data_IF_027082695718
#
_entry.id   IF_027082695718
#
_cell.length_a   1.000
_cell.length_b   1.000
_cell.length_c   1.000
_cell.angle_alpha   90.00
_cell.angle_beta   90.00
_cell.angle_gamma   90.00
#
_symmetry.space_group_name_H-M   'P 1'
#
loop_
_entity.id
_entity.type
_entity.pdbx_description
1 polymer ?
#
# COMPACT_ATOMS: atom_id res chain seq x y z
N UNK A 1 -20.49 13.15 -3.32
CA UNK A 1 -19.50 15.00 -3.29
C UNK A 1 -19.79 15.91 -4.56
N UNK A 2 -20.68 15.36 -5.21
CA UNK A 2 -20.81 15.91 -6.79
C UNK A 2 -21.85 17.38 -6.51
N UNK A 3 -22.57 16.77 -5.76
CA UNK A 3 -23.82 17.49 -5.06
C UNK A 3 -23.27 18.05 -3.69
N UNK A 4 -24.20 19.34 -3.49
CA UNK A 4 -23.58 20.37 -2.20
C UNK A 4 -23.79 19.31 -1.19
N UNK A 5 -22.84 19.65 -0.33
CA UNK A 5 -22.80 18.89 0.96
C UNK A 5 -24.20 19.27 1.65
N UNK A 6 -24.44 18.34 2.11
CA UNK A 6 -26.04 18.65 3.22
C UNK A 6 -25.98 20.03 4.44
N UNK A 7 -27.04 20.14 4.22
CA UNK A 7 -27.11 21.34 5.66
C UNK A 7 -26.85 20.69 6.84
N UNK A 8 -26.15 21.57 7.97
CA UNK A 8 -26.14 20.71 9.45
C UNK A 8 -24.58 20.46 9.34
N UNK A 9 -24.31 19.76 8.38
CA UNK A 9 -22.71 19.18 8.44
C UNK A 9 -21.78 19.67 9.28
N UNK A 10 -20.54 19.63 9.80
CA UNK A 10 -19.87 20.24 10.68
C UNK A 10 -18.36 20.30 9.10
N UNK A 11 -17.40 21.37 10.01
CA UNK A 11 -16.75 21.86 9.01
C UNK A 11 -15.80 20.62 8.73
N UNK A 12 -15.43 20.11 9.22
CA UNK A 12 -14.73 18.67 9.18
C UNK A 12 -15.10 18.28 7.64
N UNK A 13 -16.37 18.23 7.85
CA UNK A 13 -17.23 17.54 6.18
C UNK A 13 -16.82 18.18 4.90
N UNK A 14 -17.74 19.58 5.60
CA UNK A 14 -17.63 20.50 4.39
C UNK A 14 -16.24 20.35 3.73
N UNK A 15 -15.18 20.72 4.31
CA UNK A 15 -13.74 20.98 3.94
C UNK A 15 -13.64 19.67 3.01
N UNK A 16 -13.83 18.24 3.25
CA UNK A 16 -13.64 16.78 2.60
C UNK A 16 -14.64 17.68 1.32
N UNK A 17 -15.68 17.80 1.53
CA UNK A 17 -16.36 17.84 -0.20
C UNK A 17 -15.70 18.83 -0.88
N UNK A 18 -15.17 19.98 -0.48
CA UNK A 18 -14.58 21.05 -1.18
C UNK A 18 -13.35 20.55 -1.39
N UNK A 19 -12.37 19.08 -1.03
CA UNK A 19 -11.27 19.14 -1.62
C UNK A 19 -11.44 18.10 -2.61
N UNK A 20 -11.97 16.72 -2.55
CA UNK A 20 -12.88 15.96 -3.18
C UNK A 20 -13.13 16.55 -4.96
N UNK A 21 -14.04 17.62 -4.43
CA UNK A 21 -14.59 18.24 -5.81
C UNK A 21 -13.31 19.25 -6.38
N UNK A 22 -12.41 19.67 -5.52
CA UNK A 22 -11.00 20.07 -6.33
C UNK A 22 -10.25 18.99 -7.08
N UNK A 23 -10.22 17.90 -6.78
CA UNK A 23 -9.89 16.51 -7.40
C UNK A 23 -10.22 16.21 -8.58
N UNK A 24 -11.65 16.31 -8.51
CA UNK A 24 -12.36 15.75 -9.87
C UNK A 24 -12.06 16.93 -10.84
N UNK A 25 -12.63 18.47 -10.43
CA UNK A 25 -12.41 19.41 -11.44
C UNK A 25 -10.77 19.21 -11.85
N UNK A 26 -9.61 19.07 -11.09
CA UNK A 26 -8.42 18.61 -11.60
C UNK A 26 -8.20 17.89 -12.47
N UNK A 27 -8.62 16.77 -12.36
CA UNK A 27 -8.56 15.74 -12.83
C UNK A 27 -8.89 16.06 -14.69
N UNK A 28 -10.45 16.64 -14.51
CA UNK A 28 -11.49 17.36 -15.38
C UNK A 28 -10.00 18.37 -16.44
N UNK A 29 -9.58 19.21 -15.98
CA UNK A 29 -9.16 20.54 -16.50
C UNK A 29 -8.09 19.91 -17.07
N UNK A 30 -6.96 19.03 -16.54
CA UNK A 30 -5.90 18.51 -17.06
C UNK A 30 -5.90 17.03 -18.08
N UNK A 31 -7.02 16.14 -18.18
CA UNK A 31 -7.45 15.53 -19.08
C UNK A 31 -6.69 15.73 -20.29
N UNK A 32 -6.16 14.97 -21.00
CA UNK A 32 -5.99 14.60 -22.28
C UNK A 32 -6.09 13.68 -23.02
N UNK A 33 -6.80 13.66 -24.05
CA UNK A 33 -6.60 12.16 -25.10
C UNK A 33 -6.14 11.19 -25.01
N UNK A 34 -6.06 9.83 -24.68
CA UNK A 34 -5.34 9.40 -24.31
C UNK A 34 -3.91 9.45 -25.83
N UNK A 35 -2.89 9.37 -25.96
CA UNK A 35 -2.07 9.41 -27.31
C UNK A 35 -2.34 7.81 -27.56
N UNK A 36 -2.73 7.48 -29.19
CA UNK A 36 -2.23 6.14 -29.65
C UNK A 36 -0.74 5.89 -29.49
N UNK A 37 -0.56 4.06 -28.95
CA UNK A 37 0.48 3.81 -28.85
C UNK A 37 0.51 2.52 -28.85
N UNK A 38 1.80 1.65 -29.48
CA UNK A 38 1.84 0.70 -29.36
C UNK A 38 1.41 -0.50 -28.10
N UNK A 39 0.29 -1.36 -28.20
CA UNK A 39 0.11 -2.06 -27.08
C UNK A 39 1.41 -2.94 -27.04
N UNK A 40 1.87 -3.08 -25.60
CA UNK A 40 2.82 -4.33 -25.28
C UNK A 40 2.21 -4.61 -23.77
N UNK A 41 2.21 -5.94 -24.06
CA UNK A 41 1.56 -7.23 -23.34
C UNK A 41 2.62 -7.90 -23.05
N UNK A 42 2.72 -7.48 -21.83
CA UNK A 42 3.58 -7.91 -20.45
C UNK A 42 3.62 -9.11 -19.97
N UNK A 43 2.74 -10.02 -19.43
CA UNK A 43 2.21 -10.95 -19.10
C UNK A 43 1.95 -12.05 -20.32
N UNK A 44 1.86 -11.27 -21.40
CA UNK A 44 2.02 -12.94 -22.74
C UNK A 44 3.30 -12.98 -23.13
N UNK A 45 4.06 -11.83 -23.06
CA UNK A 45 5.58 -12.07 -23.26
C UNK A 45 6.64 -12.38 -22.18
N UNK A 46 6.27 -12.69 -20.67
CA UNK A 46 6.30 -13.66 -19.62
C UNK A 46 5.93 -14.98 -20.07
N UNK A 47 4.54 -15.16 -20.32
CA UNK A 47 3.49 -17.02 -20.40
C UNK A 47 4.64 -17.42 -21.91
N UNK A 48 5.10 -16.85 -23.16
CA UNK A 48 5.58 -17.17 -24.05
C UNK A 48 6.75 -17.56 -23.61
N UNK A 49 7.63 -17.23 -22.91
CA UNK A 49 9.55 -18.22 -22.44
C UNK A 49 8.91 -19.34 -21.41
N UNK A 50 9.92 -20.09 -21.65
CA UNK A 50 9.87 -21.51 -20.65
C UNK A 50 10.07 -21.09 -18.91
N UNK A 51 10.34 -19.84 -18.56
CA UNK A 51 10.49 -19.60 -17.40
C UNK A 51 9.01 -19.57 -16.11
N UNK A 52 7.98 -19.00 -17.24
CA UNK A 52 6.67 -18.78 -16.40
C UNK A 52 5.74 -19.94 -16.98
N UNK A 53 4.89 -20.60 -15.96
CA UNK A 53 3.78 -21.61 -16.00
C UNK A 53 2.36 -20.74 -15.56
N UNK A 54 1.66 -21.20 -16.04
CA UNK A 54 0.41 -20.93 -15.65
C UNK A 54 -0.63 -22.09 -14.81
N UNK A 55 -1.00 -21.35 -13.42
CA UNK A 55 -2.22 -22.18 -12.78
C UNK A 55 -3.46 -21.36 -12.47
N UNK A 56 -4.38 -22.17 -11.86
CA UNK A 56 -5.45 -21.17 -11.03
C UNK A 56 -5.11 -21.96 -9.14
N UNK A 57 -5.15 -21.03 -8.81
CA UNK A 57 -5.22 -21.16 -7.09
C UNK A 57 -6.15 -20.09 -6.60
N UNK A 58 -6.67 -20.13 -5.33
CA UNK A 58 -6.85 -19.16 -4.18
C UNK A 58 -6.54 -17.75 -4.18
N UNK A 59 -6.79 -16.96 -4.10
CA UNK A 59 -6.42 -15.52 -3.62
C UNK A 59 -5.73 -15.07 -2.42
N UNK A 60 -6.23 -16.23 -1.82
CA UNK A 60 -5.22 -15.69 -0.45
C UNK A 60 -4.15 -16.69 -0.51
N UNK A 61 -4.11 -17.82 -0.85
CA UNK A 61 -2.68 -18.68 -1.73
C UNK A 61 -1.61 -18.27 -1.77
N UNK A 62 -2.02 -16.98 -3.73
CA UNK A 62 -1.29 -16.22 -4.18
C UNK A 62 -0.29 -14.87 -3.23
N UNK A 63 -2.06 -14.45 -2.19
CA UNK A 63 -1.34 -13.24 -1.44
C UNK A 63 -0.12 -14.36 -0.49
N UNK A 64 -0.50 -14.96 0.30
CA UNK A 64 0.12 -15.49 0.96
C UNK A 64 1.79 -15.71 -0.24
N UNK A 65 1.66 -16.47 -0.73
CA UNK A 65 3.52 -16.62 -2.26
C UNK A 65 4.12 -14.67 -2.33
N UNK A 66 2.93 -14.28 -2.49
CA UNK A 66 3.81 -12.90 -2.93
C UNK A 66 4.29 -12.41 -1.46
N UNK A 67 3.93 -12.26 -0.53
CA UNK A 67 4.36 -12.06 0.87
C UNK A 67 5.43 -12.32 1.17
N UNK A 68 5.62 -13.66 0.92
CA UNK A 68 7.27 -14.86 1.05
C UNK A 68 8.42 -13.88 -0.05
N UNK A 69 7.58 -14.28 -1.06
CA UNK A 69 8.41 -13.66 -2.30
C UNK A 69 9.44 -12.38 -1.92
N UNK A 70 8.36 -11.25 -1.43
CA UNK A 70 8.61 -10.23 -1.39
C UNK A 70 9.55 -9.98 -0.09
N UNK A 71 9.27 -10.89 0.75
CA UNK A 71 10.54 -11.06 1.79
C UNK A 71 11.57 -11.26 1.57
N UNK A 72 11.80 -12.94 0.45
CA UNK A 72 12.81 -13.68 0.24
C UNK A 72 13.87 -12.25 -0.47
N UNK A 73 13.17 -11.55 -1.71
CA UNK A 73 13.74 -10.76 -2.00
C UNK A 73 14.68 -9.53 -1.84
N UNK A 74 13.96 -9.43 -0.60
CA UNK A 74 13.97 -7.76 0.12
C UNK A 74 15.40 -8.86 1.15
N UNK A 75 15.29 -10.19 1.79
CA UNK A 75 16.42 -10.81 2.43
C UNK A 75 17.49 -10.70 1.93
N UNK A 76 17.51 -11.63 0.63
CA UNK A 76 18.92 -12.00 -0.22
C UNK A 76 19.32 -10.71 -0.49
N UNK A 77 18.56 -9.82 -0.94
CA UNK A 77 19.40 -8.10 -1.05
C UNK A 77 20.12 -8.05 0.43
N UNK A 78 19.63 -8.25 1.81
CA UNK A 78 20.35 -7.60 2.89
C UNK A 78 21.90 -8.10 2.57
N UNK A 79 21.77 -9.62 2.71
CA UNK A 79 22.34 -10.63 2.70
C UNK A 79 23.84 -10.79 1.15
N UNK A 80 23.29 -10.43 0.55
CA UNK A 80 23.94 -10.38 -0.69
C UNK A 80 24.67 -8.82 -0.51
N UNK A 81 24.56 -7.96 -0.01
CA UNK A 81 25.63 -6.74 0.77
C UNK A 81 25.96 -6.97 1.97
N UNK A 82 25.98 -8.18 2.37
CA UNK A 82 27.00 -8.30 3.15
C UNK A 82 26.79 -7.77 4.92
N UNK A 83 25.14 -7.65 5.12
CA UNK A 83 24.76 -6.96 6.38
C UNK A 83 23.98 -7.55 7.57
N UNK A 84 24.83 -8.59 7.97
CA UNK A 84 24.29 -9.57 9.00
C UNK A 84 23.90 -8.85 10.47
N UNK A 85 24.14 -8.00 10.47
CA UNK A 85 23.93 -7.19 11.47
C UNK A 85 22.23 -6.16 11.19
N UNK A 86 21.65 -6.57 10.23
CA UNK A 86 20.21 -6.12 10.02
C UNK A 86 19.46 -7.09 9.65
N UNK A 87 18.22 -7.17 10.36
CA UNK A 87 16.99 -7.83 10.39
C UNK A 87 15.59 -7.66 9.91
N UNK A 88 15.47 -8.37 8.92
CA UNK A 88 13.78 -7.67 8.54
C UNK A 88 12.96 -8.84 8.97
N UNK A 89 11.68 -8.29 9.60
CA UNK A 89 11.38 -9.31 10.73
C UNK A 89 10.15 -9.02 9.36
N UNK A 90 9.19 -10.51 9.91
CA UNK A 90 8.00 -10.99 8.75
C UNK A 90 6.95 -9.69 8.67
N UNK A 91 6.79 -8.74 9.25
CA UNK A 91 5.95 -7.19 9.16
C UNK A 91 6.70 -6.37 8.64
N UNK A 92 7.76 -6.78 8.06
CA UNK A 92 8.38 -5.64 7.16
C UNK A 92 9.43 -4.91 7.90
N UNK A 93 9.36 -4.68 9.15
CA UNK A 93 10.27 -3.58 9.90
C UNK A 93 11.62 -4.34 9.67
N UNK A 94 12.58 -3.44 9.27
CA UNK A 94 14.60 -3.20 9.05
C UNK A 94 14.86 -2.92 10.55
N UNK A 95 15.70 -3.64 11.13
CA UNK A 95 15.83 -3.57 12.28
C UNK A 95 17.35 -3.60 12.70
N UNK A 96 18.37 -3.19 13.53
CA UNK A 96 19.36 -3.43 14.41
C UNK A 96 19.42 -4.28 14.79
N UNK A 97 20.16 -5.70 15.08
CA UNK A 97 20.16 -6.86 15.70
C UNK A 97 21.39 -6.54 16.95
N UNK A 98 22.22 -5.26 16.92
CA UNK A 98 23.27 -4.48 17.54
C UNK A 98 23.30 -3.43 17.38
N UNK A 99 23.94 -2.54 18.15
CA UNK A 99 24.34 -1.19 18.45
C UNK A 99 25.10 -0.96 17.35
N UNK A 100 24.82 -0.48 15.80
CA UNK A 100 25.78 -0.20 14.90
C UNK A 100 26.90 1.22 15.43
N UNK A 101 28.09 0.47 14.85
CA UNK A 101 29.12 1.34 14.42
C UNK A 101 29.09 2.48 13.66
N UNK A 102 29.87 3.34 13.59
CA UNK A 102 29.64 4.40 12.24
C UNK A 102 29.92 4.03 10.81
N UNK A 103 30.81 2.88 10.49
CA UNK A 103 31.02 2.02 9.74
C UNK A 103 29.53 1.29 9.09
N UNK A 104 29.27 1.01 9.65
CA UNK A 104 28.77 -0.37 9.66
C UNK A 104 26.87 -0.02 9.36
N UNK A 105 26.85 1.90 10.25
CA UNK A 105 25.74 2.67 10.02
C UNK A 105 25.70 3.28 8.49
N UNK A 106 26.85 3.46 7.92
CA UNK A 106 27.30 4.09 6.70
C UNK A 106 26.85 3.24 5.48
N UNK A 107 27.48 2.28 5.43
CA UNK A 107 27.55 0.87 4.82
C UNK A 107 26.40 0.68 4.64
N UNK A 108 24.77 0.00 5.59
CA UNK A 108 23.98 -0.25 5.77
C UNK A 108 22.70 0.85 5.52
N UNK A 109 23.09 2.05 4.65
CA UNK A 109 22.34 2.97 4.53
C UNK A 109 21.55 2.86 3.32
N UNK A 110 20.46 2.11 3.13
CA UNK A 110 19.63 1.55 2.29
C UNK A 110 19.13 3.23 1.77
N UNK A 111 18.91 3.22 0.16
CA UNK A 111 17.86 4.59 -0.38
C UNK A 111 16.29 4.49 -0.58
N UNK A 112 15.82 5.29 -1.10
CA UNK A 112 14.32 5.38 -1.52
C UNK A 112 13.34 3.97 -2.04
N UNK A 113 14.64 3.21 -2.92
CA UNK A 113 13.68 2.39 -3.50
C UNK A 113 13.80 1.24 -2.78
N UNK A 114 14.76 0.36 -1.66
CA UNK A 114 14.75 -0.19 -1.13
C UNK A 114 13.82 0.07 0.10
N UNK A 115 13.22 1.14 0.66
CA UNK A 115 12.47 1.48 1.84
C UNK A 115 11.23 1.76 1.52
N UNK A 116 10.86 2.11 0.07
CA UNK A 116 9.06 2.32 -0.73
C UNK A 116 8.84 0.93 -1.03
N UNK A 117 10.28 0.49 -1.60
CA UNK A 117 9.25 -1.22 -2.07
C UNK A 117 9.09 -2.28 -0.73
N UNK A 118 9.65 -1.90 0.51
CA UNK A 118 9.32 -2.55 1.74
C UNK A 118 8.28 -2.20 2.25
N UNK A 119 7.65 -0.66 2.22
CA UNK A 119 6.14 -0.61 2.80
C UNK A 119 5.10 -0.48 2.14
N UNK A 120 5.55 -0.59 0.33
CA UNK A 120 4.13 -1.41 -0.50
C UNK A 120 4.10 -2.82 0.20
N UNK A 121 5.21 -3.55 0.22
CA UNK A 121 4.68 -4.96 0.37
C UNK A 121 4.64 -5.15 2.35
N UNK A 122 4.61 -4.28 2.76
CA UNK A 122 4.22 -4.15 4.11
C UNK A 122 2.59 -3.99 3.84
N UNK A 123 2.27 -2.95 3.24
CA UNK A 123 0.82 -2.61 2.74
C UNK A 123 0.21 -3.76 2.41
N UNK A 124 0.46 -4.58 1.26
CA UNK A 124 0.45 -5.42 0.57
C UNK A 124 -0.28 -7.07 2.15
N UNK A 125 0.94 -6.90 2.84
CA UNK A 125 1.03 -8.49 3.81
C UNK A 125 -0.06 -7.57 5.15
N UNK A 126 -0.76 -6.33 5.38
CA UNK A 126 -1.67 -6.20 6.07
C UNK A 126 -3.07 -6.52 5.43
N UNK A 127 -3.24 -6.23 4.12
CA UNK A 127 -4.16 -6.43 3.77
C UNK A 127 -4.22 -8.23 3.60
N UNK A 128 -3.41 -8.66 3.09
CA UNK A 128 -3.42 -10.85 3.11
C UNK A 128 -3.50 -11.08 4.31
N UNK A 129 -2.75 -10.60 5.57
CA UNK A 129 -2.80 -11.37 6.89
C UNK A 129 -4.60 -10.87 7.63
N UNK A 130 -5.16 -9.95 7.27
CA UNK A 130 -6.59 -9.42 7.30
C UNK A 130 -7.49 -10.40 6.56
N UNK A 131 -7.32 -10.75 5.36
CA UNK A 131 -8.00 -11.93 4.90
C UNK A 131 -7.48 -13.61 5.21
N UNK A 132 -6.43 -13.64 5.66
CA UNK A 132 -6.28 -14.88 6.07
C UNK A 132 -6.56 -14.88 7.77
N UNK A 133 -6.83 -14.08 8.48
CA UNK A 133 -7.51 -14.03 9.78
C UNK A 133 -9.08 -14.33 9.88
N UNK A 134 -9.59 -13.76 9.01
CA UNK A 134 -10.90 -14.01 8.51
C UNK A 134 -11.26 -15.82 7.91
N UNK A 135 -10.41 -15.90 6.88
CA UNK A 135 -10.23 -17.57 6.37
C UNK A 135 -9.71 -18.65 7.43
N UNK A 136 -9.25 -18.18 8.39
CA UNK A 136 -8.73 -19.07 10.38
C UNK A 136 -10.56 -19.19 10.71
N UNK A 137 -11.22 -18.20 10.16
CA UNK A 137 -12.46 -18.32 11.16
C UNK A 137 -12.24 -17.31 13.05
N UNK A 138 -11.02 -16.70 12.93
CA UNK A 138 -10.69 -15.61 13.79
C UNK A 138 -11.41 -14.39 14.21
N UNK A 139 -11.90 -13.86 12.66
CA UNK A 139 -12.69 -12.75 12.54
C UNK A 139 -14.09 -12.73 11.36
N UNK A 140 -15.15 -12.28 11.71
CA UNK A 140 -15.94 -12.56 10.78
C UNK A 140 -15.89 -11.16 9.94
N UNK A 141 -17.34 -11.81 8.96
CA UNK A 141 -16.96 -10.74 7.61
C UNK A 141 -16.94 -9.01 7.91
N UNK A 142 -18.14 -9.04 8.59
CA UNK A 142 -18.25 -7.33 8.92
C UNK A 142 -16.98 -6.57 9.26
N UNK A 143 -16.17 -7.79 10.15
CA UNK A 143 -14.77 -7.33 10.54
C UNK A 143 -13.60 -6.79 9.71
N UNK A 144 -13.79 -8.19 9.28
CA UNK A 144 -12.51 -8.15 7.82
C UNK A 144 -13.03 -6.79 6.80
N UNK A 145 -14.66 -6.56 6.48
CA UNK A 145 -14.81 -5.11 5.81
C UNK A 145 -14.03 -4.30 6.49
N UNK A 146 -14.65 -3.75 7.81
CA UNK A 146 -14.44 -3.07 8.89
C UNK A 146 -12.27 -2.79 8.75
N UNK A 147 -12.10 -3.85 9.12
CA UNK A 147 -10.45 -3.94 9.09
C UNK A 147 -9.71 -3.49 7.49
N UNK A 148 -10.68 -3.48 6.28
CA UNK A 148 -10.21 -3.16 5.32
C UNK A 148 -10.06 -1.96 5.10
N UNK A 149 -11.23 -1.19 5.70
CA UNK A 149 -11.51 -0.33 5.27
C UNK A 149 -10.12 0.62 6.53
N UNK A 150 -10.29 0.71 7.70
CA UNK A 150 -9.73 1.16 8.23
C UNK A 150 -7.71 1.57 7.69
N UNK A 151 -7.54 -0.19 7.22
CA UNK A 151 -6.42 -0.44 6.12
C UNK A 151 -6.15 1.02 5.55
N UNK A 152 -6.90 0.95 4.70
CA UNK A 152 -6.87 2.01 3.67
C UNK A 152 -7.19 3.64 3.85
N UNK A 153 -7.77 3.36 4.69
CA UNK A 153 -8.07 5.29 5.57
C UNK A 153 -7.03 5.19 6.33
N UNK A 154 -5.62 4.41 6.60
CA UNK A 154 -5.14 4.89 7.46
C UNK A 154 -3.58 4.46 7.13
N UNK A 155 -3.39 4.31 5.67
CA UNK A 155 -1.92 3.89 5.32
C UNK A 155 -0.82 4.63 5.95
N UNK A 156 -1.44 5.98 5.75
CA UNK A 156 -0.05 6.87 6.63
C UNK A 156 0.43 6.58 7.82
N UNK A 157 -0.17 5.56 8.63
CA UNK A 157 -0.42 5.42 10.18
C UNK A 157 0.19 4.04 10.21
N UNK A 158 -0.41 3.27 9.45
CA UNK A 158 0.01 1.60 9.68
C UNK A 158 1.21 1.49 8.86
N UNK A 159 2.03 2.10 7.76
CA UNK A 159 3.30 2.07 7.11
C UNK A 159 3.98 3.31 7.54
N UNK A 160 5.00 3.53 6.99
CA UNK A 160 5.80 4.59 6.74
C UNK A 160 5.94 5.03 5.39
N UNK A 161 5.03 4.84 4.13
CA UNK A 161 5.68 5.10 2.55
C UNK A 161 5.66 6.20 2.28
N UNK A 162 5.00 7.61 3.36
CA UNK A 162 5.31 8.75 3.20
C UNK A 162 6.93 9.80 3.70
N UNK A 163 7.59 8.59 4.36
CA UNK A 163 8.92 9.28 4.61
C UNK A 163 10.02 8.98 3.08
N UNK A 164 9.70 8.22 2.44
CA UNK A 164 10.27 7.85 1.33
C UNK A 164 10.08 8.13 0.03
N UNK A 165 8.75 9.12 0.03
CA UNK A 165 7.61 9.29 -1.37
C UNK A 165 6.47 10.30 -0.44
N UNK A 166 7.03 11.62 -0.39
CA UNK A 166 5.90 12.53 0.35
C UNK A 166 5.02 13.22 -0.47
N UNK A 167 5.14 12.66 -1.55
CA UNK A 167 3.83 13.44 -2.86
C UNK A 167 2.90 12.28 -2.75
N UNK A 168 2.80 10.95 -1.92
CA UNK A 168 2.10 9.95 -1.53
C UNK A 168 0.75 10.90 -0.20
N UNK A 169 1.56 11.97 0.58
CA UNK A 169 0.45 12.46 1.47
C UNK A 169 -0.98 13.22 0.39
N UNK A 170 -0.77 13.04 -0.82
CA UNK A 170 -2.00 13.46 -2.17
C UNK A 170 -3.16 12.26 -1.49
N UNK A 171 -2.70 11.08 -1.95
CA UNK A 171 -3.28 9.73 -1.43
C UNK A 171 -4.04 9.44 0.10
N UNK A 172 -2.99 10.06 0.75
CA UNK A 172 -3.46 9.77 2.38
C UNK A 172 -4.48 10.82 2.86
N UNK A 173 -4.41 12.03 2.27
CA UNK A 173 -5.31 13.06 2.36
C UNK A 173 -6.62 12.82 1.53
N UNK A 174 -6.67 12.22 0.50
CA UNK A 174 -7.70 12.29 0.18
C UNK A 174 -9.09 10.73 0.37
N UNK A 175 -7.69 10.27 0.85
CA UNK A 175 -8.65 8.68 1.78
C UNK A 175 -9.38 9.16 3.07
N UNK A 176 -8.43 10.20 3.56
CA UNK A 176 -9.45 11.01 5.03
C UNK A 176 -10.41 11.11 4.61
N UNK A 177 -10.37 12.23 3.10
CA UNK A 177 -11.75 12.98 3.24
C UNK A 177 -12.69 11.66 2.89
N UNK A 178 -12.47 10.90 2.32
CA UNK A 178 -13.48 9.85 1.80
C UNK A 178 -14.07 9.41 3.02
N UNK A 179 -12.93 9.28 3.63
CA UNK A 179 -13.72 8.96 5.26
C UNK A 179 -14.66 9.29 6.21
N UNK A 180 -14.44 10.57 6.05
CA UNK A 180 -15.32 11.95 6.65
C UNK A 180 -16.43 11.95 5.84
N UNK A 181 -16.40 11.12 4.50
CA UNK A 181 -17.65 11.56 3.47
C UNK A 181 -18.50 10.39 3.88
N UNK A 182 -17.78 9.27 3.64
CA UNK A 182 -18.70 7.97 4.04
C UNK A 182 -18.86 7.73 5.89
N UNK A 183 -18.12 8.27 6.65
CA UNK A 183 -19.09 7.85 7.82
C UNK A 183 -20.22 8.77 8.24
N UNK A 184 -20.17 10.70 8.36
CA UNK A 184 -21.09 10.84 8.28
C UNK A 184 -22.39 10.85 7.61
N UNK A 185 -22.47 10.03 6.15
CA UNK A 185 -23.73 9.11 6.05
C UNK A 185 -23.89 8.11 6.02
N UNK A 186 -23.02 7.27 6.96
CA UNK A 186 -23.31 5.81 6.92
C UNK A 186 -24.00 5.63 9.11
N UNK A 187 -23.06 6.57 9.73
CA UNK A 187 -23.56 6.80 10.89
C UNK A 187 -24.45 7.56 10.96
N UNK A 188 -25.41 7.76 9.98
CA UNK A 188 -26.95 8.76 10.28
C UNK A 188 -27.91 7.83 10.45
#
# INVERSE_FOLDING_TARGET
>A
YREHCPAGQPVKVRVSYQKLLKYYVLNALKHRPPKAQKKRYLFRSFKATKFFQSTKLDWVEVGLQVCRQGYNMLNLLIHRKNLNYLHLDYNFNLKPVKTLTTKERKKSRFGNAFHLCREVLRLSKLVVDSHVQYRLGNVDAFQLADGLQYIFAHVGQLTGMYRYKYKLMRQIRMCKDLKHLIYYRFNT
#
